data_IF_428277106180
#
_entry.id   IF_428277106180
#
_cell.length_a   1.000
_cell.length_b   1.000
_cell.length_c   1.000
_cell.angle_alpha   90.00
_cell.angle_beta   90.00
_cell.angle_gamma   90.00
#
_symmetry.space_group_name_H-M   'P 1'
#
loop_
_entity.id
_entity.type
_entity.pdbx_description
1 polymer ?
#
# COMPACT_ATOMS: atom_id res chain seq x y z
N UNK A 1 8.92 -37.04 -6.01
CA UNK A 1 8.78 -35.78 -6.98
C UNK A 1 7.67 -35.42 -7.20
N UNK A 2 6.45 -34.88 -6.73
CA UNK A 2 5.71 -34.46 -8.20
C UNK A 2 5.99 -34.20 -9.17
N UNK A 3 4.80 -34.81 -9.88
CA UNK A 3 5.17 -34.47 -11.59
C UNK A 3 4.39 -33.30 -11.62
N UNK A 4 5.63 -32.21 -11.89
CA UNK A 4 5.33 -30.72 -11.66
C UNK A 4 4.47 -30.42 -13.53
N UNK A 5 4.44 -31.64 -14.26
CA UNK A 5 3.73 -31.57 -15.77
C UNK A 5 2.55 -31.67 -16.15
N UNK A 6 1.89 -32.18 -15.52
CA UNK A 6 0.32 -32.70 -16.55
C UNK A 6 -0.46 -32.85 -15.86
N UNK A 7 -1.18 -31.46 -15.61
CA UNK A 7 -3.01 -31.34 -14.95
C UNK A 7 -3.54 -31.16 -16.33
N UNK A 8 -4.64 -32.03 -17.19
CA UNK A 8 -5.67 -31.67 -17.72
C UNK A 8 -6.72 -30.78 -16.86
N UNK A 9 -6.93 -29.53 -17.28
CA UNK A 9 -7.79 -28.88 -16.61
C UNK A 9 -8.81 -28.69 -17.49
N UNK A 10 -9.77 -29.76 -17.28
CA UNK A 10 -11.21 -29.82 -18.04
C UNK A 10 -12.23 -28.24 -17.58
N UNK A 11 -12.42 -26.95 -18.20
CA UNK A 11 -12.88 -25.92 -18.06
C UNK A 11 -14.82 -26.13 -17.62
N UNK A 12 -14.95 -25.31 -16.66
CA UNK A 12 -16.79 -25.55 -16.40
C UNK A 12 -17.09 -24.61 -18.42
N UNK A 13 -16.24 -23.48 -18.62
CA UNK A 13 -16.82 -22.73 -19.58
C UNK A 13 -17.41 -24.33 -20.54
N UNK A 14 -16.24 -25.46 -20.69
CA UNK A 14 -16.42 -26.30 -22.08
C UNK A 14 -17.97 -26.66 -21.51
N UNK A 15 -18.57 -26.41 -20.60
CA UNK A 15 -19.81 -26.60 -20.54
C UNK A 15 -21.03 -26.02 -21.15
N UNK A 16 -20.47 -24.83 -21.05
CA UNK A 16 -21.55 -23.84 -21.91
C UNK A 16 -20.51 -23.14 -22.66
N UNK A 17 -20.10 -23.44 -23.61
CA UNK A 17 -19.64 -23.32 -24.88
C UNK A 17 -20.06 -23.69 -25.94
N UNK A 18 -20.82 -22.89 -27.04
CA UNK A 18 -21.72 -23.37 -27.96
C UNK A 18 -21.06 -24.21 -29.21
N UNK A 19 -20.23 -23.96 -29.30
CA UNK A 19 -19.13 -24.97 -30.19
C UNK A 19 -18.63 -26.48 -30.05
N UNK A 20 -18.67 -26.73 -28.33
CA UNK A 20 -18.85 -28.11 -27.97
C UNK A 20 -20.02 -28.49 -27.64
N UNK A 21 -21.12 -27.64 -27.08
CA UNK A 21 -22.96 -28.10 -27.00
C UNK A 21 -23.10 -28.85 -28.38
N UNK A 22 -22.54 -29.02 -29.72
CA UNK A 22 -22.94 -29.65 -30.71
C UNK A 22 -22.33 -30.77 -30.65
N UNK A 23 -21.67 -31.37 -30.32
CA UNK A 23 -20.07 -32.88 -29.96
C UNK A 23 -21.52 -33.43 -29.68
N UNK A 24 -20.91 -35.17 -30.25
CA UNK A 24 -21.93 -35.89 -29.25
C UNK A 24 -21.03 -36.19 -28.02
N UNK A 25 -21.39 -36.74 -27.05
CA UNK A 25 -20.56 -37.11 -25.92
C UNK A 25 -19.42 -37.97 -26.15
N UNK A 26 -19.42 -38.39 -27.44
CA UNK A 26 -18.45 -39.23 -28.12
C UNK A 26 -17.24 -38.83 -28.22
N UNK A 27 -17.55 -37.86 -29.06
CA UNK A 27 -16.51 -36.33 -29.56
C UNK A 27 -16.14 -35.31 -28.92
N UNK A 28 -17.45 -35.55 -27.66
CA UNK A 28 -16.78 -34.32 -26.74
C UNK A 28 -15.61 -35.22 -26.17
N UNK A 29 -15.23 -36.46 -25.48
CA UNK A 29 -14.86 -37.36 -24.46
C UNK A 29 -13.30 -37.37 -25.81
N UNK A 30 -13.55 -37.84 -27.26
CA UNK A 30 -12.29 -37.25 -28.07
C UNK A 30 -11.51 -35.90 -27.95
N UNK A 31 -12.29 -35.23 -27.82
CA UNK A 31 -12.30 -33.50 -27.92
C UNK A 31 -11.19 -33.16 -26.46
N UNK A 32 -11.71 -34.04 -25.46
CA UNK A 32 -11.35 -34.01 -24.02
C UNK A 32 -9.69 -34.81 -24.04
N UNK A 33 -9.49 -35.33 -25.09
CA UNK A 33 -8.21 -36.79 -25.05
C UNK A 33 -7.12 -36.17 -26.23
N UNK A 34 -7.69 -35.42 -27.29
CA UNK A 34 -7.23 -34.42 -28.14
C UNK A 34 -6.30 -33.23 -27.32
N UNK A 35 -7.17 -32.45 -26.14
CA UNK A 35 -6.06 -31.92 -25.82
C UNK A 35 -5.29 -32.14 -24.40
N UNK A 36 -5.77 -32.83 -23.39
CA UNK A 36 -4.80 -33.48 -23.23
C UNK A 36 -3.17 -34.24 -24.08
N UNK A 37 -3.58 -34.98 -24.77
CA UNK A 37 -2.63 -35.02 -26.00
C UNK A 37 -1.72 -34.09 -26.27
N UNK A 38 -2.51 -33.12 -26.87
CA UNK A 38 -1.90 -31.47 -27.15
C UNK A 38 -1.05 -30.61 -26.16
N UNK A 39 -1.45 -31.02 -24.95
CA UNK A 39 -0.54 -30.65 -23.83
C UNK A 39 0.60 -31.14 -23.75
N UNK A 40 0.59 -32.01 -24.06
CA UNK A 40 1.77 -33.45 -23.41
C UNK A 40 2.98 -33.46 -24.65
N UNK A 41 2.60 -33.12 -26.05
CA UNK A 41 3.24 -33.34 -26.74
C UNK A 41 3.36 -32.31 -27.78
N UNK A 42 1.92 -31.35 -27.67
CA UNK A 42 2.14 -30.31 -28.28
C UNK A 42 3.19 -28.94 -28.05
N UNK A 43 3.56 -27.88 -28.69
CA UNK A 43 3.15 -26.59 -28.31
C UNK A 43 2.22 -25.39 -28.82
N UNK A 44 1.88 -24.88 -27.92
CA UNK A 44 1.26 -23.77 -27.61
C UNK A 44 0.18 -23.70 -28.73
N UNK A 45 -0.66 -24.85 -28.45
CA UNK A 45 -1.85 -25.93 -29.28
C UNK A 45 -1.84 -26.08 -30.65
N UNK A 46 -0.58 -26.32 -31.01
CA UNK A 46 -0.18 -26.61 -32.47
C UNK A 46 0.90 -28.28 -31.98
N UNK A 47 0.74 -28.98 -33.24
CA UNK A 47 0.99 -30.58 -33.07
C UNK A 47 1.49 -30.74 -34.38
N UNK A 48 2.77 -31.64 -34.50
CA UNK A 48 2.78 -32.19 -35.96
C UNK A 48 3.19 -33.93 -35.23
N UNK A 49 2.35 -34.37 -36.07
CA UNK A 49 2.22 -36.00 -35.98
C UNK A 49 2.76 -36.24 -38.06
N UNK A 50 3.51 -37.41 -37.47
CA UNK A 50 3.62 -38.68 -38.81
C UNK A 50 2.49 -39.91 -38.93
N UNK A 51 2.22 -39.98 -40.15
CA UNK A 51 1.81 -41.83 -39.85
C UNK A 51 2.60 -42.57 -39.61
N UNK A 52 2.33 -43.76 -39.15
CA UNK A 52 0.92 -44.09 -38.85
C UNK A 52 0.22 -43.83 -37.80
N UNK A 53 0.92 -43.37 -36.86
CA UNK A 53 0.11 -42.30 -35.71
C UNK A 53 -0.56 -43.63 -34.59
N UNK A 54 0.18 -44.44 -34.23
CA UNK A 54 -0.84 -45.58 -33.63
C UNK A 54 -0.97 -45.01 -32.45
N UNK A 55 -0.72 -44.37 -31.75
CA UNK A 55 -0.96 -43.66 -30.85
C UNK A 55 -2.08 -42.68 -30.24
N UNK A 56 -2.33 -42.02 -31.06
CA UNK A 56 -3.45 -40.96 -31.59
C UNK A 56 -4.69 -42.18 -32.12
N UNK A 57 -4.60 -43.20 -32.73
CA UNK A 57 -5.61 -43.96 -33.68
C UNK A 57 -5.93 -44.77 -32.04
N UNK A 58 -5.08 -45.64 -31.14
CA UNK A 58 -5.40 -46.30 -29.96
C UNK A 58 -5.96 -44.70 -29.03
N UNK A 59 -5.36 -44.04 -28.85
CA UNK A 59 -6.04 -42.70 -28.25
C UNK A 59 -7.80 -42.20 -28.76
N UNK A 60 -7.99 -42.13 -29.71
CA UNK A 60 -9.22 -41.51 -30.31
C UNK A 60 -10.23 -43.31 -30.46
N UNK A 61 -9.65 -44.75 -30.37
CA UNK A 61 -10.06 -45.90 -30.54
C UNK A 61 -11.29 -45.24 -32.21
N UNK A 62 -9.91 -45.28 -33.19
CA UNK A 62 -9.91 -45.01 -34.53
C UNK A 62 -9.16 -46.44 -35.60
N UNK A 63 -9.26 -46.89 -36.51
CA UNK A 63 -8.78 -48.13 -37.21
C UNK A 63 -7.04 -47.58 -37.96
N UNK A 64 -7.20 -46.06 -38.45
CA UNK A 64 -6.62 -45.62 -39.52
C UNK A 64 -6.59 -44.43 -39.29
N UNK A 65 -5.18 -43.73 -39.40
CA UNK A 65 -4.86 -42.51 -39.19
C UNK A 65 -5.50 -41.38 -40.36
N UNK A 66 -5.87 -42.03 -41.46
CA UNK A 66 -6.92 -40.56 -42.33
C UNK A 66 -7.88 -40.25 -41.31
N UNK A 67 -8.81 -41.37 -40.65
CA UNK A 67 -9.81 -41.48 -39.52
C UNK A 67 -9.47 -40.50 -38.62
N UNK A 68 -8.15 -40.12 -38.08
CA UNK A 68 -8.10 -39.36 -36.84
C UNK A 68 -7.78 -38.29 -37.88
N UNK A 69 -7.46 -37.90 -38.85
CA UNK A 69 -7.40 -36.94 -39.06
C UNK A 69 -9.45 -35.96 -39.90
N UNK A 70 -9.64 -37.32 -40.03
CA UNK A 70 -11.03 -36.59 -40.05
C UNK A 70 -11.67 -36.14 -38.75
N UNK A 71 -11.59 -36.90 -37.75
CA UNK A 71 -11.71 -36.51 -36.52
C UNK A 71 -11.26 -35.18 -36.00
N UNK A 72 -10.20 -34.73 -36.15
CA UNK A 72 -9.11 -33.81 -35.78
C UNK A 72 -10.12 -32.08 -36.59
N UNK A 73 -10.52 -32.61 -37.57
CA UNK A 73 -10.80 -31.97 -38.74
C UNK A 73 -12.29 -31.06 -38.44
N UNK A 74 -12.95 -32.42 -37.73
CA UNK A 74 -13.93 -32.00 -37.38
C UNK A 74 -14.10 -30.90 -35.74
N UNK A 75 -13.11 -31.04 -35.07
CA UNK A 75 -13.53 -30.35 -33.98
C UNK A 75 -12.98 -29.19 -33.95
N UNK A 76 -13.88 -28.44 -33.42
CA UNK A 76 -14.23 -26.96 -33.00
C UNK A 76 -12.16 -25.78 -32.84
N UNK A 77 -12.32 -25.04 -34.10
CA UNK A 77 -11.51 -24.44 -33.98
C UNK A 77 -9.80 -25.26 -34.03
N UNK A 78 -10.23 -26.06 -35.23
CA UNK A 78 -9.07 -27.23 -35.18
C UNK A 78 -8.62 -26.33 -36.62
N UNK A 79 -7.42 -26.42 -36.88
CA UNK A 79 -6.76 -26.78 -38.63
C UNK A 79 -5.93 -27.40 -39.00
N UNK A 80 -5.75 -28.44 -39.81
CA UNK A 80 -4.81 -29.26 -40.39
C UNK A 80 -4.04 -28.75 -41.40
N UNK A 81 -3.12 -28.89 -41.47
CA UNK A 81 -2.00 -28.16 -42.44
C UNK A 81 -1.13 -29.27 -42.79
N UNK A 82 -1.54 -29.77 -44.07
CA UNK A 82 -0.26 -30.72 -44.67
C UNK A 82 1.31 -29.75 -45.10
N UNK A 83 2.24 -30.66 -44.55
CA UNK A 83 3.32 -30.17 -44.89
C UNK A 83 4.16 -30.42 -46.10
N UNK A 84 5.05 -29.12 -46.89
CA UNK A 84 5.88 -29.29 -47.68
C UNK A 84 6.37 -30.86 -48.45
N UNK A 85 6.38 -31.31 -47.36
CA UNK A 85 6.78 -32.90 -47.54
C UNK A 85 5.48 -33.49 -47.21
N UNK A 86 4.79 -34.35 -48.00
CA UNK A 86 3.93 -35.54 -47.56
C UNK A 86 3.73 -36.11 -46.01
N UNK A 87 4.59 -36.06 -45.95
CA UNK A 87 4.80 -37.50 -44.63
C UNK A 87 4.32 -36.46 -43.30
N UNK A 88 4.60 -35.52 -43.25
CA UNK A 88 4.22 -34.97 -42.02
C UNK A 88 2.60 -33.98 -41.88
N UNK A 89 2.03 -33.99 -40.97
CA UNK A 89 0.97 -33.30 -40.90
C UNK A 89 0.87 -32.27 -39.56
N UNK A 90 0.45 -31.02 -39.85
CA UNK A 90 0.50 -30.04 -38.72
C UNK A 90 -1.05 -29.95 -38.14
N UNK A 91 -0.95 -30.10 -37.09
CA UNK A 91 -2.39 -29.63 -36.62
C UNK A 91 -2.53 -28.24 -35.43
N UNK A 92 -2.99 -27.28 -35.73
CA UNK A 92 -3.16 -26.29 -34.87
C UNK A 92 -4.65 -26.06 -34.28
N UNK A 93 -5.04 -26.01 -33.17
CA UNK A 93 -5.74 -25.71 -32.43
C UNK A 93 -5.96 -24.13 -31.83
N UNK A 94 -7.00 -23.20 -32.42
CA UNK A 94 -6.64 -21.47 -32.42
C UNK A 94 -7.23 -21.22 -31.31
N UNK A 95 -7.98 -21.75 -30.56
CA UNK A 95 -8.64 -21.26 -29.25
C UNK A 95 -7.97 -21.91 -28.38
N UNK A 96 -6.70 -22.48 -28.07
CA UNK A 96 -5.76 -23.76 -27.19
C UNK A 96 -5.90 -22.90 -25.86
N UNK A 97 -5.75 -21.29 -25.93
CA UNK A 97 -4.83 -20.71 -25.12
C UNK A 97 -6.40 -20.40 -23.73
N UNK A 98 -7.49 -20.46 -24.52
CA UNK A 98 -9.08 -20.04 -23.51
C UNK A 98 -8.53 -21.45 -22.78
N UNK A 99 -8.25 -22.58 -23.20
CA UNK A 99 -8.10 -23.69 -22.24
C UNK A 99 -6.71 -24.09 -21.62
N UNK A 100 -5.82 -23.27 -21.67
CA UNK A 100 -5.13 -23.61 -20.65
C UNK A 100 -4.52 -22.78 -20.08
N UNK A 101 -4.99 -21.76 -20.33
CA UNK A 101 -4.22 -20.39 -19.19
C UNK A 101 -4.95 -20.10 -18.75
N UNK A 102 -4.88 -19.95 -17.31
CA UNK A 102 -5.25 -19.56 -15.77
C UNK A 102 -5.17 -18.12 -16.03
N UNK A 103 -5.74 -17.64 -17.08
CA UNK A 103 -5.99 -16.10 -17.08
C UNK A 103 -6.40 -15.22 -15.58
N UNK A 104 -7.06 -15.84 -14.76
CA UNK A 104 -7.72 -15.63 -13.64
C UNK A 104 -6.31 -15.49 -12.26
N UNK A 105 -6.02 -16.77 -11.85
CA UNK A 105 -5.05 -16.29 -11.33
C UNK A 105 -3.87 -15.46 -11.04
N UNK A 106 -3.49 -15.86 -11.72
CA UNK A 106 -2.17 -15.03 -12.43
C UNK A 106 -1.76 -13.86 -12.76
N UNK A 107 -2.93 -13.62 -13.48
CA UNK A 107 -3.95 -12.16 -13.95
C UNK A 107 -4.45 -11.70 -12.97
N UNK A 108 -5.35 -11.83 -12.14
CA UNK A 108 -5.53 -11.22 -10.71
C UNK A 108 -4.29 -11.29 -9.59
N UNK A 109 -3.58 -11.75 -9.67
CA UNK A 109 -2.50 -11.73 -8.75
C UNK A 109 -1.88 -10.62 -9.14
N UNK A 110 -0.84 -10.60 -10.58
CA UNK A 110 -0.48 -9.53 -10.87
C UNK A 110 -0.89 -8.24 -11.34
N UNK A 111 -2.33 -8.46 -11.12
CA UNK A 111 -3.06 -7.17 -11.02
C UNK A 111 -3.27 -6.67 -9.39
N UNK A 112 -3.85 -7.78 -8.41
CA UNK A 112 -3.44 -7.02 -7.62
C UNK A 112 -2.15 -6.72 -7.00
N UNK A 113 -1.28 -7.14 -7.20
CA UNK A 113 0.22 -6.34 -6.86
C UNK A 113 0.27 -5.36 -7.64
N UNK A 114 -0.11 -4.79 -8.75
CA UNK A 114 0.05 -4.08 -9.57
C UNK A 114 -0.97 -3.02 -8.35
N UNK A 115 -1.96 -3.62 -8.05
CA UNK A 115 -3.12 -2.62 -7.62
C UNK A 115 -2.41 -1.85 -6.21
N UNK A 116 -2.12 -3.00 -5.47
CA UNK A 116 -0.88 -2.60 -4.41
C UNK A 116 0.10 -1.85 -4.16
N UNK A 117 1.05 -1.98 -5.57
CA UNK A 117 2.22 -0.90 -5.33
C UNK A 117 1.70 0.21 -5.77
N UNK A 118 0.05 0.47 -6.62
CA UNK A 118 0.04 1.87 -7.11
C UNK A 118 -0.70 2.67 -6.02
N UNK A 119 -1.59 1.63 -5.04
CA UNK A 119 -1.64 2.27 -3.71
C UNK A 119 -0.55 2.52 -2.52
N UNK A 120 -0.15 1.81 -2.44
CA UNK A 120 1.19 2.48 -1.82
C UNK A 120 1.94 3.48 -2.89
N UNK A 121 2.10 3.30 -4.07
CA UNK A 121 2.78 4.58 -3.99
C UNK A 121 1.67 5.87 -4.69
N UNK A 122 0.36 5.72 -4.08
CA UNK A 122 -0.25 7.08 -4.00
C UNK A 122 -1.08 6.89 -2.69
N UNK A 123 -0.26 6.05 -1.62
CA UNK A 123 -0.91 6.61 0.07
C UNK A 123 0.70 7.26 0.27
N UNK A 124 1.77 6.89 -0.51
CA UNK A 124 3.12 7.37 0.13
C UNK A 124 2.85 8.78 -0.61
N UNK A 125 2.44 8.94 -2.03
CA UNK A 125 1.90 9.91 -2.32
C UNK A 125 1.50 11.08 -2.03
N UNK A 126 -0.02 10.77 -1.03
CA UNK A 126 -1.14 11.51 -0.22
C UNK A 126 -0.26 11.98 0.79
N UNK A 127 0.76 11.17 1.84
CA UNK A 127 1.41 11.42 2.96
C UNK A 127 2.63 12.68 2.83
N UNK A 128 2.70 12.13 1.57
CA UNK A 128 3.98 13.28 0.37
C UNK A 128 3.26 14.92 0.85
N UNK A 129 1.68 14.28 -0.17
CA UNK A 129 0.88 15.60 -0.19
C UNK A 129 0.22 16.23 0.72
N UNK A 130 -0.11 15.49 1.84
CA UNK A 130 -1.03 15.47 3.54
C UNK A 130 0.13 16.60 4.00
N UNK A 131 1.42 15.96 3.85
CA UNK A 131 2.84 16.79 4.69
C UNK A 131 3.37 17.40 3.89
N UNK A 132 2.51 18.26 2.73
CA UNK A 132 3.14 19.73 1.66
C UNK A 132 2.12 20.44 1.54
N UNK A 133 0.77 20.63 3.03
CA UNK A 133 0.93 22.21 3.34
C UNK A 133 2.00 22.66 4.62
N UNK A 134 2.32 23.56 3.29
CA UNK A 134 3.38 24.24 3.84
C UNK A 134 3.11 24.90 4.91
N UNK A 135 3.28 24.56 6.44
CA UNK A 135 3.77 25.29 7.22
C UNK A 135 4.72 26.26 7.19
N UNK A 136 4.10 27.67 7.59
CA UNK A 136 5.21 28.74 6.38
C UNK A 136 6.89 28.64 6.85
N UNK A 137 7.66 29.14 5.91
CA UNK A 137 9.10 29.26 5.98
C UNK A 137 9.60 29.41 7.49
N UNK A 138 8.95 30.85 8.33
CA UNK A 138 9.20 30.81 9.17
C UNK A 138 9.55 30.45 10.10
N UNK A 139 8.40 29.54 10.79
CA UNK A 139 8.20 28.37 12.20
C UNK A 139 9.37 27.99 12.54
N UNK A 140 10.30 27.39 11.53
CA UNK A 140 11.46 26.60 11.62
C UNK A 140 12.58 27.25 11.73
N UNK A 141 12.28 28.58 11.22
CA UNK A 141 13.88 29.98 10.98
C UNK A 141 13.76 30.48 12.38
N UNK A 142 12.88 30.90 13.12
CA UNK A 142 12.17 31.52 14.25
C UNK A 142 12.81 30.91 15.30
N UNK A 143 12.52 29.37 15.66
CA UNK A 143 13.47 28.09 16.63
C UNK A 143 14.66 28.09 16.17
N UNK A 144 15.42 28.18 15.40
CA UNK A 144 16.52 27.91 15.15
C UNK A 144 17.24 29.46 15.31
N UNK A 145 16.68 30.79 15.24
CA UNK A 145 17.60 31.92 15.44
C UNK A 145 17.21 31.93 16.65
N UNK A 146 16.29 31.33 18.02
CA UNK A 146 15.87 31.59 18.86
C UNK A 146 16.98 30.28 19.93
N UNK A 147 17.31 29.31 19.12
CA UNK A 147 18.47 28.69 20.36
C UNK A 147 19.97 28.98 19.87
N UNK A 148 20.07 29.57 18.52
CA UNK A 148 20.87 30.27 18.16
C UNK A 148 21.96 31.15 19.04
N UNK A 149 20.75 31.85 19.49
CA UNK A 149 21.05 33.46 20.31
C UNK A 149 20.93 32.59 21.84
N UNK A 150 19.94 31.70 22.29
CA UNK A 150 20.62 31.33 23.59
C UNK A 150 21.68 30.32 24.19
N UNK A 151 22.15 29.95 22.93
CA UNK A 151 23.27 29.03 23.63
C UNK A 151 24.79 29.57 22.90
N UNK A 152 24.48 30.47 22.53
CA UNK A 152 25.67 31.49 22.04
C UNK A 152 26.16 30.85 20.42
N UNK A 153 25.51 30.04 19.88
CA UNK A 153 26.00 29.37 18.77
C UNK A 153 26.18 30.26 17.53
N UNK A 154 26.96 31.39 17.66
CA UNK A 154 27.07 32.24 16.55
C UNK A 154 27.07 31.69 14.95
N UNK A 155 28.07 30.66 15.14
CA UNK A 155 28.71 30.04 13.62
C UNK A 155 27.78 28.98 13.47
N UNK A 156 26.64 28.72 14.28
CA UNK A 156 25.76 27.37 13.88
C UNK A 156 25.16 27.61 12.46
N UNK A 157 25.41 27.02 11.50
CA UNK A 157 24.11 26.28 10.59
C UNK A 157 22.94 26.07 10.87
N UNK A 158 21.70 26.08 10.12
CA UNK A 158 20.42 25.35 9.88
C UNK A 158 20.40 24.45 8.78
N UNK A 159 21.50 23.47 9.43
CA UNK A 159 21.50 22.19 8.40
C UNK A 159 20.52 21.31 8.19
N UNK A 160 20.65 20.94 7.27
CA UNK A 160 19.60 19.86 6.88
C UNK A 160 18.74 18.92 7.63
N UNK A 161 19.80 18.56 8.77
CA UNK A 161 19.77 17.28 10.02
C UNK A 161 18.65 18.65 10.96
N UNK A 162 19.06 19.39 11.13
CA UNK A 162 18.32 20.62 12.08
C UNK A 162 16.97 20.69 11.81
N UNK A 163 17.12 21.10 10.40
CA UNK A 163 16.08 21.69 9.53
C UNK A 163 14.92 20.86 9.68
N UNK A 164 14.96 19.66 9.28
CA UNK A 164 14.60 18.79 9.14
C UNK A 164 13.80 17.80 10.44
N UNK A 165 14.63 17.95 11.41
CA UNK A 165 14.06 17.36 13.18
C UNK A 165 12.48 18.79 13.24
N UNK A 166 13.30 20.11 13.34
CA UNK A 166 11.98 20.93 14.09
C UNK A 166 10.94 20.94 13.43
N UNK A 167 11.02 20.52 11.75
CA UNK A 167 10.22 20.74 10.84
C UNK A 167 9.36 19.27 10.91
N UNK A 168 9.62 18.13 11.68
CA UNK A 168 8.76 17.34 12.18
C UNK A 168 8.32 17.42 13.36
N UNK A 169 8.55 18.13 14.80
CA UNK A 169 8.18 18.93 15.44
C UNK A 169 6.42 19.74 15.50
N UNK A 170 7.22 20.89 14.25
CA UNK A 170 6.00 21.85 13.62
C UNK A 170 4.85 20.97 12.98
N UNK A 171 5.49 19.46 11.89
CA UNK A 171 4.21 18.85 11.98
C UNK A 171 3.47 18.07 12.41
N UNK A 172 3.96 17.68 13.89
CA UNK A 172 3.60 17.32 14.87
C UNK A 172 2.10 17.90 15.56
N UNK A 173 2.11 19.02 15.24
CA UNK A 173 1.15 20.10 15.97
C UNK A 173 2.11 20.78 17.41
N UNK A 174 3.36 20.84 17.33
CA UNK A 174 4.14 21.38 17.65
C UNK A 174 3.88 23.41 17.92
N UNK A 175 3.71 23.91 18.19
CA UNK A 175 4.41 25.36 18.13
C UNK A 175 5.72 25.75 17.60
N UNK A 176 6.32 27.26 17.49
CA UNK A 176 7.27 27.71 17.31
C UNK A 176 7.89 27.89 18.96
N UNK A 177 6.81 28.44 19.70
CA UNK A 177 6.43 28.74 21.16
C UNK A 177 6.83 27.54 21.76
N UNK A 178 6.17 26.57 22.00
CA UNK A 178 6.12 25.50 22.54
C UNK A 178 7.99 24.74 22.13
N UNK A 179 8.44 24.44 21.13
CA UNK A 179 10.13 24.07 20.50
C UNK A 179 10.88 24.98 21.51
N UNK A 180 10.40 26.76 21.47
CA UNK A 180 11.14 27.60 22.50
C UNK A 180 11.21 27.39 23.92
N UNK A 181 10.01 27.32 24.03
CA UNK A 181 10.18 26.32 25.59
C UNK A 181 11.12 25.29 26.28
N UNK A 182 10.81 24.09 25.32
CA UNK A 182 11.72 23.20 25.48
C UNK A 182 13.42 23.56 25.08
N UNK A 183 13.78 24.56 24.17
CA UNK A 183 14.95 24.97 24.41
C UNK A 183 15.47 25.73 25.16
N UNK A 184 14.60 26.56 26.69
CA UNK A 184 14.75 27.25 27.86
C UNK A 184 14.83 25.85 29.07
N UNK A 185 13.77 24.61 28.37
CA UNK A 185 14.12 23.71 29.55
C UNK A 185 15.36 22.98 29.33
N UNK A 186 15.86 23.14 28.08
CA UNK A 186 17.35 22.55 28.31
C UNK A 186 18.52 23.01 28.14
N UNK A 187 18.57 24.50 28.95
CA UNK A 187 19.14 25.55 29.49
C UNK A 187 19.06 25.02 30.87
N UNK A 188 17.76 24.97 31.19
CA UNK A 188 18.11 24.33 32.98
C UNK A 188 18.47 23.30 33.53
N UNK A 189 17.92 22.16 32.65
CA UNK A 189 18.12 21.08 32.72
C UNK A 189 19.70 20.24 33.26
N UNK A 190 20.26 20.32 34.19
CA UNK A 190 21.81 19.54 34.87
C UNK A 190 21.97 18.81 33.67
N UNK A 191 21.34 17.39 33.63
CA UNK A 191 21.39 16.29 32.75
C UNK A 191 21.85 16.86 30.89
N UNK A 192 21.73 17.77 30.57
CA UNK A 192 21.66 18.52 29.26
C UNK A 192 22.87 19.29 29.69
N UNK A 193 23.16 20.04 30.75
CA UNK A 193 24.05 21.11 30.51
C UNK A 193 25.38 20.89 31.17
N UNK A 194 26.01 19.75 30.81
CA UNK A 194 26.89 18.78 31.49
C UNK A 194 26.98 18.29 32.61
N UNK A 195 26.12 18.61 33.41
CA UNK A 195 25.63 17.38 35.22
C UNK A 195 25.52 16.01 34.63
N UNK A 196 26.10 15.60 34.00
CA UNK A 196 25.86 14.04 33.58
C UNK A 196 27.13 12.96 33.68
N UNK A 197 27.15 11.89 34.06
CA UNK A 197 28.05 11.33 34.06
C UNK A 197 29.15 11.17 32.73
N UNK A 198 28.70 11.95 31.82
CA UNK A 198 29.87 12.28 30.55
C UNK A 198 30.59 13.55 29.96
N UNK A 199 29.74 14.54 31.69
CA UNK A 199 30.58 16.03 31.05
C UNK A 199 30.24 16.77 29.73
N UNK A 200 29.01 16.43 28.96
CA UNK A 200 28.77 16.78 27.89
C UNK A 200 27.71 17.30 27.74
N UNK A 201 27.41 18.41 27.39
CA UNK A 201 26.55 19.15 27.07
C UNK A 201 25.57 18.69 25.64
N UNK A 202 24.37 18.41 25.79
CA UNK A 202 23.76 17.90 24.90
C UNK A 202 22.47 18.68 24.46
N UNK A 203 22.58 20.17 24.26
CA UNK A 203 22.23 21.76 23.44
C UNK A 203 22.08 21.28 22.00
N UNK A 204 22.30 20.42 21.32
CA UNK A 204 22.23 20.42 19.98
C UNK A 204 20.42 20.52 19.82
N UNK A 205 19.84 20.90 18.90
CA UNK A 205 18.39 21.44 18.05
C UNK A 205 18.54 19.83 17.85
N UNK A 206 19.29 19.16 17.04
CA UNK A 206 18.49 17.80 16.49
C UNK A 206 18.35 16.66 18.07
N UNK A 207 18.80 17.02 19.06
CA UNK A 207 18.57 16.66 20.67
C UNK A 207 17.36 16.91 21.10
N UNK A 208 17.18 18.89 20.57
CA UNK A 208 15.99 19.15 21.53
C UNK A 208 14.63 18.43 20.57
N UNK A 209 15.01 19.04 19.59
CA UNK A 209 13.80 18.20 18.78
C UNK A 209 13.89 16.60 18.17
N UNK A 210 14.59 15.81 19.22
CA UNK A 210 14.72 14.31 18.76
C UNK A 210 13.35 13.60 18.55
N UNK A 211 12.49 14.10 19.53
CA UNK A 211 11.14 13.09 19.85
C UNK A 211 10.17 14.54 19.95
N UNK A 212 8.84 14.10 19.72
CA UNK A 212 8.09 14.89 20.67
C UNK A 212 7.77 14.89 22.30
N UNK A 213 8.08 13.59 22.18
CA UNK A 213 8.25 13.29 23.96
C UNK A 213 9.27 13.80 24.37
N UNK A 214 10.57 14.10 23.71
CA UNK A 214 11.45 14.80 24.42
C UNK A 214 11.15 16.38 24.44
N UNK A 215 10.76 17.14 23.58
CA UNK A 215 9.98 18.57 23.78
C UNK A 215 9.42 18.90 25.17
N UNK A 216 8.24 17.80 25.24
CA UNK A 216 7.60 17.48 26.27
C UNK A 216 8.36 17.51 28.11
N UNK A 217 9.00 16.82 27.70
CA UNK A 217 10.38 16.18 29.16
C UNK A 217 11.05 17.68 29.35
N UNK A 218 11.25 18.08 28.03
CA UNK A 218 12.38 19.56 28.40
C UNK A 218 11.60 20.36 28.91
N UNK A 219 10.54 20.55 28.70
CA UNK A 219 9.16 21.94 29.13
C UNK A 219 9.60 22.22 30.47
N UNK A 220 9.30 20.72 31.38
CA UNK A 220 8.93 20.91 32.55
C UNK A 220 10.20 21.46 33.47
N UNK A 221 11.51 21.53 32.84
CA UNK A 221 12.41 22.33 33.70
C UNK A 221 12.46 23.67 33.09
N UNK A 222 11.88 24.71 32.91
CA UNK A 222 11.57 25.37 32.69
C UNK A 222 10.06 26.28 33.12
N UNK A 223 9.85 27.01 33.73
CA UNK A 223 8.41 27.97 33.89
C UNK A 223 8.22 29.06 33.02
N UNK A 224 7.09 29.06 32.33
CA UNK A 224 6.27 29.71 31.45
C UNK A 224 6.97 31.32 31.53
N UNK A 225 7.08 31.92 32.96
CA UNK A 225 7.81 33.38 33.16
C UNK A 225 8.94 33.01 32.90
N UNK A 226 9.92 32.06 32.81
CA UNK A 226 11.30 32.31 32.42
C UNK A 226 11.57 32.06 30.75
N UNK A 227 10.67 31.46 30.47
CA UNK A 227 10.04 31.63 28.95
C UNK A 227 9.96 33.12 28.32
N UNK A 228 8.85 33.60 28.97
CA UNK A 228 8.54 34.82 28.55
C UNK A 228 9.64 35.78 28.58
N UNK A 229 10.58 36.18 29.62
CA UNK A 229 11.64 36.55 30.07
C UNK A 229 12.43 36.45 28.78
N UNK A 230 12.79 35.50 28.65
CA UNK A 230 13.91 34.79 27.46
C UNK A 230 13.31 35.45 25.82
N UNK A 231 12.27 35.05 25.59
CA UNK A 231 11.68 35.81 24.46
C UNK A 231 11.45 37.45 24.14
N UNK A 232 11.43 38.01 25.26
CA UNK A 232 11.70 39.62 25.32
C UNK A 232 12.84 39.95 25.15
N UNK A 233 13.63 39.31 26.16
CA UNK A 233 15.28 39.98 25.90
C UNK A 233 15.85 39.33 24.34
N UNK A 234 15.15 38.15 23.82
CA UNK A 234 15.75 37.95 22.55
C UNK A 234 14.85 38.94 21.82
N UNK A 235 14.01 39.72 21.71
CA UNK A 235 13.27 40.36 20.58
C UNK A 235 13.95 41.66 20.99
N UNK A 236 14.20 41.87 22.18
CA UNK A 236 15.01 43.69 22.46
C UNK A 236 16.25 43.30 21.69
N UNK A 237 17.01 42.17 21.52
CA UNK A 237 18.46 41.97 20.91
C UNK A 237 18.22 41.72 19.83
N UNK A 238 17.16 40.82 19.13
CA UNK A 238 17.67 40.78 17.43
C UNK A 238 16.35 41.41 16.66
N UNK A 239 15.04 41.91 17.36
CA UNK A 239 14.32 42.69 16.43
C UNK A 239 13.36 41.58 16.28
N UNK A 240 13.61 40.12 16.81
CA UNK A 240 12.75 39.06 15.96
C UNK A 240 11.50 38.73 16.61
N UNK A 241 10.44 38.53 16.88
CA UNK A 241 9.38 37.89 17.49
C UNK A 241 8.65 36.64 17.15
N UNK A 242 8.58 36.38 17.98
CA UNK A 242 7.71 34.69 18.65
C UNK A 242 6.89 34.73 18.87
N UNK A 243 5.87 34.54 17.66
CA UNK A 243 4.18 34.44 18.59
C UNK A 243 4.14 33.51 19.43
N UNK A 244 3.64 34.11 20.82
CA UNK A 244 2.47 33.52 22.20
C UNK A 244 1.43 32.60 21.72
N UNK A 245 1.01 31.70 22.13
CA UNK A 245 0.05 31.12 22.03
C UNK A 245 -1.14 31.74 22.29
N UNK A 246 -1.58 32.55 21.38
CA UNK A 246 -2.72 33.06 21.23
C UNK A 246 -3.83 32.75 20.05
N UNK A 247 -4.59 31.60 20.39
CA UNK A 247 -5.28 30.76 18.78
C UNK A 247 -5.96 29.64 19.83
N UNK A 248 -6.40 29.76 20.82
CA UNK A 248 -7.53 28.92 21.64
C UNK A 248 -9.03 29.60 21.58
N UNK A 249 -10.05 28.61 20.72
CA UNK A 249 -11.20 29.20 20.08
C UNK A 249 -12.11 29.77 21.16
N UNK A 250 -12.79 31.07 21.26
CA UNK A 250 -14.19 30.97 21.39
C UNK A 250 -14.96 29.97 22.85
N UNK A 251 -14.54 30.84 23.72
CA UNK A 251 -15.64 30.21 24.68
C UNK A 251 -17.21 30.83 25.16
N UNK A 252 -18.04 30.13 23.27
CA UNK A 252 -19.44 30.04 23.07
C UNK A 252 -19.76 29.25 24.25
N UNK A 253 -20.16 29.46 25.59
CA UNK A 253 -21.21 29.33 26.17
C UNK A 253 -22.51 28.39 25.60
N UNK A 254 -22.30 27.23 26.28
CA UNK A 254 -23.57 26.41 26.19
C UNK A 254 -24.11 26.46 27.44
N UNK A 255 -25.32 27.50 27.78
CA UNK A 255 -26.04 27.77 28.90
C UNK A 255 -26.62 26.66 29.28
N UNK A 256 -26.17 25.52 30.25
CA UNK A 256 -27.03 24.93 31.07
C UNK A 256 -28.63 25.50 31.67
N UNK A 257 -29.71 25.34 30.52
CA UNK A 257 -30.96 25.59 31.12
C UNK A 257 -31.49 24.53 31.81
N UNK A 258 -31.42 23.61 32.82
CA UNK A 258 -32.65 22.43 33.48
C UNK A 258 -33.47 23.28 33.71
N UNK A 259 -35.25 22.71 33.28
CA UNK A 259 -36.66 22.94 33.61
C UNK A 259 -36.41 21.38 34.34
N UNK A 260 -36.74 21.39 35.30
CA UNK A 260 -37.43 20.29 35.33
C UNK A 260 -38.98 20.16 35.65
N UNK A 261 -39.44 18.82 35.57
CA UNK A 261 -41.21 18.98 35.72
C UNK A 261 -41.33 16.77 36.16
N UNK A 262 -42.01 16.67 37.71
CA UNK A 262 -41.72 15.67 37.21
C UNK A 262 -43.16 15.46 37.10
N UNK A 263 -43.35 14.17 37.41
CA UNK A 263 -44.74 13.65 37.94
C UNK A 263 -45.26 12.33 37.21
N UNK A 264 -44.94 11.24 37.73
CA UNK A 264 -45.95 10.46 38.75
C UNK A 264 -46.64 9.67 38.09
N UNK A 265 -46.87 8.26 37.71
CA UNK A 265 -48.03 7.35 38.40
C UNK A 265 -47.95 5.94 37.74
N UNK A 266 -48.12 5.37 38.28
CA UNK A 266 -48.87 3.88 38.34
C UNK A 266 -48.71 2.91 37.37
N UNK A 267 -48.40 1.82 37.44
CA UNK A 267 -48.56 0.99 36.35
C UNK A 267 -50.41 0.19 36.47
N UNK A 268 -50.29 -0.25 35.40
CA UNK A 268 -51.45 -2.12 35.81
C UNK A 268 -50.91 -3.18 34.50
N UNK A 269 -51.43 -4.04 34.59
CA UNK A 269 -51.65 -5.62 34.12
C UNK A 269 -52.13 -5.68 32.92
N UNK A 270 -52.06 -7.18 32.56
CA UNK A 270 -53.10 -7.19 31.53
C UNK A 270 -53.05 -7.16 30.10
N UNK A 271 -53.17 -8.22 29.51
CA UNK A 271 -53.61 -10.06 29.10
C UNK A 271 -54.14 -9.42 27.49
N UNK A 272 -54.07 -10.25 27.00
CA UNK A 272 -54.98 -10.75 25.65
C UNK A 272 -54.91 -10.03 24.43
N UNK A 273 -54.45 -10.57 23.34
CA UNK A 273 -55.01 -11.29 21.88
C UNK A 273 -54.15 -11.91 21.43
#
# INVERSE_FOLDING_TARGET
MADQGRWFKLWITALTDPDLENLSLENFGRWCRFGAFLKAHGTRGTLRIKPPGKALCDLFRVPTFDKVLDLLGSFPNTEIRYGENTVTVELTWRNWLKYQEDTTVARRMKKHRMLRLKKRGEEKRRDEKRSKTPISPKGGELVFEFWKWGFEKTRAKFTPDRRKKVAARLNEGFTPYEIVWATVGCSKSPMHMGQNDRDTVYDDLTTICKTGSQIEKLQVHAKEQEVISELRKFKEETGIEIGSQEGQGDTSTVVHSGTGGGDEKSGNREVET
#
